data_IF_098879318410
#
_entry.id   IF_098879318410
#
_cell.length_a   1.000
_cell.length_b   1.000
_cell.length_c   1.000
_cell.angle_alpha   90.00
_cell.angle_beta   90.00
_cell.angle_gamma   90.00
#
_symmetry.space_group_name_H-M   'P 1'
#
loop_
_entity.id
_entity.type
_entity.pdbx_description
1 polymer ?
#
# COMPACT_ATOMS: atom_id res chain seq x y z
N UNK A 1 -10.58 2.95 -6.01
CA UNK A 1 -12.40 3.19 -6.16
C UNK A 1 -12.27 2.77 -7.67
N UNK A 2 -11.59 2.66 -8.62
CA UNK A 2 -12.02 2.07 -9.86
C UNK A 2 -11.84 0.97 -10.16
N UNK A 3 -10.27 0.32 -9.13
CA UNK A 3 -10.16 -0.86 -8.59
C UNK A 3 -11.25 -1.76 -8.15
N UNK A 4 -12.04 -1.24 -7.15
CA UNK A 4 -12.97 -1.93 -6.20
C UNK A 4 -13.89 -1.93 -7.06
N UNK A 5 -14.22 -1.18 -8.15
CA UNK A 5 -15.85 -1.17 -8.77
C UNK A 5 -15.11 -2.01 -9.90
N UNK A 6 -14.71 -2.53 -10.35
CA UNK A 6 -14.37 -3.53 -11.40
C UNK A 6 -14.30 -4.86 -10.46
N UNK A 7 -13.55 -4.86 -9.22
CA UNK A 7 -13.75 -5.90 -8.72
C UNK A 7 -15.29 -6.34 -8.18
N UNK A 8 -15.73 -5.72 -7.95
CA UNK A 8 -17.76 -5.72 -7.66
C UNK A 8 -18.55 -6.31 -8.70
N UNK A 9 -17.68 -5.59 -10.23
CA UNK A 9 -18.32 -6.22 -11.33
C UNK A 9 -17.90 -7.55 -11.32
N UNK A 10 -16.65 -7.92 -11.38
CA UNK A 10 -16.09 -9.24 -11.67
C UNK A 10 -16.73 -10.21 -10.57
N UNK A 11 -16.60 -10.36 -9.32
CA UNK A 11 -17.10 -11.40 -8.44
C UNK A 11 -18.66 -10.78 -7.96
N UNK A 12 -19.34 -10.03 -9.36
CA UNK A 12 -20.98 -9.90 -8.53
C UNK A 12 -21.13 -9.67 -7.26
N UNK A 13 -20.31 -9.30 -6.16
CA UNK A 13 -20.70 -8.71 -5.06
C UNK A 13 -20.14 -7.80 -4.63
N UNK A 14 -20.91 -6.37 -4.69
CA UNK A 14 -20.76 -5.42 -4.17
C UNK A 14 -19.74 -5.29 -2.54
N UNK A 15 -20.31 -6.02 -1.62
CA UNK A 15 -19.25 -5.53 -0.54
C UNK A 15 -18.01 -6.55 -0.57
N UNK A 16 -17.42 -7.55 -1.55
CA UNK A 16 -16.25 -7.58 -2.01
C UNK A 16 -15.38 -6.13 -2.76
N UNK A 17 -15.93 -5.70 -3.99
CA UNK A 17 -15.71 -4.75 -4.25
C UNK A 17 -15.75 -3.05 -3.16
N UNK A 18 -16.25 -2.92 -2.09
CA UNK A 18 -16.03 -2.02 -1.01
C UNK A 18 -15.14 -1.96 -0.38
N UNK A 19 -14.90 -3.45 0.13
CA UNK A 19 -13.49 -3.89 0.47
C UNK A 19 -12.30 -3.63 0.27
N UNK A 20 -12.70 -4.03 -0.92
CA UNK A 20 -10.89 -3.87 -2.04
C UNK A 20 -10.22 -2.12 -2.44
N UNK A 21 -11.96 -1.31 -2.57
CA UNK A 21 -12.23 -0.07 -2.65
C UNK A 21 -11.45 0.34 -1.39
N UNK A 22 -11.74 0.07 -0.33
CA UNK A 22 -11.42 0.33 0.88
C UNK A 22 -10.12 -0.14 1.40
N UNK A 23 -9.33 -1.26 1.09
CA UNK A 23 -7.99 -1.64 1.42
C UNK A 23 -7.28 -0.64 0.51
N UNK A 24 -7.34 -0.66 -0.92
CA UNK A 24 -6.67 0.06 -1.93
C UNK A 24 -6.24 1.71 -1.26
N UNK A 25 -7.19 2.10 -0.94
CA UNK A 25 -7.19 3.47 0.06
C UNK A 25 -6.23 3.84 0.79
N UNK A 26 -6.29 2.52 1.66
CA UNK A 26 -5.12 2.45 2.98
C UNK A 26 -3.75 2.18 2.06
N UNK A 27 -3.92 1.34 1.41
CA UNK A 27 -2.44 0.92 0.67
C UNK A 27 -1.58 1.96 -0.01
N UNK A 28 -2.81 3.16 -0.63
CA UNK A 28 -1.82 4.21 -1.31
C UNK A 28 -1.82 4.95 -0.31
N UNK A 29 -2.38 5.02 0.79
CA UNK A 29 -2.11 6.03 2.00
C UNK A 29 -0.62 5.75 2.40
N UNK A 30 -0.44 4.25 2.98
CA UNK A 30 0.82 3.59 3.54
C UNK A 30 2.12 4.04 2.64
N UNK A 31 1.66 3.55 1.00
CA UNK A 31 2.64 3.85 0.41
C UNK A 31 3.23 5.26 0.02
N UNK A 32 2.68 6.59 0.18
CA UNK A 32 2.55 7.53 -0.02
C UNK A 32 3.64 7.93 1.47
N UNK A 33 3.43 7.07 2.27
CA UNK A 33 3.64 7.48 3.90
C UNK A 33 5.17 6.97 4.00
N UNK A 34 5.00 5.89 3.40
CA UNK A 34 6.44 4.97 3.52
C UNK A 34 7.60 5.78 2.03
N UNK A 35 6.89 5.52 1.07
CA UNK A 35 7.85 6.71 -0.05
C UNK A 35 8.00 8.37 0.71
N UNK A 36 7.93 8.60 1.56
CA UNK A 36 8.48 10.06 1.78
C UNK A 36 9.53 9.67 3.03
N UNK A 37 8.85 9.05 4.41
CA UNK A 37 9.36 8.57 5.98
C UNK A 37 10.50 7.97 5.66
N UNK A 38 10.39 6.63 4.58
CA UNK A 38 10.91 5.63 4.57
C UNK A 38 12.54 6.43 4.69
N UNK A 39 12.94 6.76 3.44
CA UNK A 39 14.15 7.69 2.72
C UNK A 39 14.50 8.45 3.68
N UNK A 40 13.55 9.37 4.33
CA UNK A 40 13.98 10.59 5.62
C UNK A 40 14.47 9.90 6.35
N UNK A 41 14.19 9.08 7.42
CA UNK A 41 15.04 7.94 8.18
C UNK A 41 15.74 7.51 8.21
N UNK A 42 16.03 6.98 6.75
CA UNK A 42 17.43 6.10 6.55
C UNK A 42 18.28 7.32 6.67
N UNK A 43 18.33 8.31 5.66
CA UNK A 43 19.31 9.89 5.50
C UNK A 43 19.45 10.05 7.48
N UNK A 44 18.67 10.34 7.93
CA UNK A 44 19.08 10.66 9.79
C UNK A 44 19.46 9.64 10.15
N UNK A 45 19.30 8.18 9.26
CA UNK A 45 20.66 7.13 10.03
C UNK A 45 21.96 7.29 9.45
N UNK A 46 22.71 8.37 8.35
CA UNK A 46 23.91 8.00 7.12
C UNK A 46 23.83 6.61 6.89
N UNK A 47 22.27 6.29 6.77
CA UNK A 47 21.58 4.68 5.21
C UNK A 47 21.27 5.41 4.09
N UNK A 48 22.74 5.32 3.26
CA UNK A 48 22.02 5.51 1.53
C UNK A 48 20.19 5.05 1.13
N UNK A 49 19.89 6.08 1.09
CA UNK A 49 18.42 5.98 0.89
C UNK A 49 18.18 5.29 -0.56
N UNK A 50 18.76 5.36 -1.17
CA UNK A 50 19.17 5.06 -2.73
C UNK A 50 19.25 3.69 -2.89
N UNK A 51 20.23 2.38 -1.74
CA UNK A 51 19.98 1.72 -2.39
C UNK A 51 19.48 0.61 -1.52
N UNK A 52 18.38 1.39 -0.33
CA UNK A 52 17.68 0.83 0.32
C UNK A 52 15.51 0.94 0.49
N UNK A 53 15.73 2.26 0.39
CA UNK A 53 14.85 2.95 0.21
C UNK A 53 12.94 1.98 -0.67
N UNK A 54 13.92 1.51 -1.87
CA UNK A 54 13.33 1.07 -2.92
C UNK A 54 12.31 -0.35 -2.17
N UNK A 55 13.15 -1.34 -1.34
CA UNK A 55 13.12 -2.71 -0.81
C UNK A 55 12.24 -2.33 0.24
N UNK A 56 12.46 -1.36 0.82
CA UNK A 56 11.81 -1.11 2.04
C UNK A 56 10.52 -0.57 2.08
N UNK A 57 10.02 0.48 1.14
CA UNK A 57 8.73 0.69 0.63
C UNK A 57 7.69 -0.37 0.11
N UNK A 58 8.29 -0.98 -1.04
CA UNK A 58 7.85 -2.08 -1.00
C UNK A 58 7.36 -3.36 -0.23
N UNK A 59 8.34 -3.88 0.49
CA UNK A 59 7.95 -4.47 2.06
C UNK A 59 6.70 -3.94 2.84
N UNK A 60 6.56 -2.61 3.03
CA UNK A 60 5.74 -2.10 3.87
C UNK A 60 4.31 -2.17 3.10
N UNK A 61 4.16 -1.63 1.63
CA UNK A 61 3.34 -1.96 0.81
C UNK A 61 2.75 -3.04 0.57
N UNK A 62 3.45 -3.97 0.87
CA UNK A 62 3.19 -5.78 0.30
C UNK A 62 2.10 -5.81 2.15
N UNK A 63 3.07 -5.43 3.19
CA UNK A 63 2.45 -5.79 4.49
C UNK A 63 1.23 -5.14 4.59
N UNK A 64 0.96 -3.65 4.05
CA UNK A 64 -0.36 -2.92 4.45
C UNK A 64 -0.90 -3.71 3.33
N UNK A 65 -0.91 -3.80 2.03
CA UNK A 65 -1.54 -4.25 1.22
C UNK A 65 -2.50 -5.43 1.63
N UNK A 66 -1.74 -6.38 2.24
CA UNK A 66 -2.12 -7.69 2.80
C UNK A 66 -3.28 -7.43 3.64
N UNK A 67 -2.47 -7.03 4.74
CA UNK A 67 -3.46 -6.71 6.09
C UNK A 67 -4.54 -5.43 5.55
N UNK A 68 -4.64 -4.78 4.85
CA UNK A 68 -6.12 -3.83 4.85
C UNK A 68 -7.08 -4.58 3.42
N UNK A 69 -6.40 -6.32 3.04
CA UNK A 69 -7.15 -6.91 2.12
C UNK A 69 -7.93 -7.99 2.93
N UNK A 70 -6.67 -8.95 3.68
CA UNK A 70 -7.19 -9.65 4.66
C UNK A 70 -7.46 -9.84 5.50
N UNK A 71 -6.75 -8.88 6.35
CA UNK A 71 -7.23 -8.45 7.92
C UNK A 71 -8.43 -7.98 8.55
#
# INVERSE_FOLDING_TARGET
VLIGMVAGFWFRDPNLGGIIAAAMIINMFAAALAGILIPLVLDRFKIDPAVASAVFVTTVTDCVGFFAFLG
#
